data_IF_281789505609
#
_entry.id   IF_281789505609
#
_cell.length_a   1.000
_cell.length_b   1.000
_cell.length_c   1.000
_cell.angle_alpha   90.00
_cell.angle_beta   90.00
_cell.angle_gamma   90.00
#
_symmetry.space_group_name_H-M   'P 1'
#
loop_
_entity.id
_entity.type
_entity.pdbx_description
1 polymer ?
#
# COMPACT_ATOMS: atom_id res chain seq x y z
N UNK A 1 -17.00 21.46 -0.91
CA UNK A 1 -17.49 20.43 -1.64
C UNK A 1 -17.22 19.92 -3.11
N UNK A 2 -17.42 19.23 -3.55
CA UNK A 2 -16.87 18.98 -5.11
C UNK A 2 -18.23 18.35 -5.54
N UNK A 3 -18.95 18.73 -6.58
CA UNK A 3 -20.17 18.14 -7.05
C UNK A 3 -19.66 17.75 -8.49
N UNK A 4 -18.65 18.60 -9.58
CA UNK A 4 -18.56 18.12 -10.56
C UNK A 4 -17.77 17.02 -10.95
N UNK A 5 -18.29 16.48 -11.98
CA UNK A 5 -17.80 14.77 -12.49
C UNK A 5 -16.62 15.01 -13.24
N UNK A 6 -16.02 16.60 -13.63
CA UNK A 6 -15.03 17.10 -14.78
C UNK A 6 -13.55 17.83 -13.76
N UNK A 7 -13.77 17.79 -12.11
CA UNK A 7 -13.09 18.35 -11.30
C UNK A 7 -11.53 17.71 -11.44
N UNK A 8 -10.49 17.97 -11.58
CA UNK A 8 -9.17 17.81 -11.50
C UNK A 8 -9.00 16.82 -10.51
N UNK A 9 -9.68 16.92 -9.37
CA UNK A 9 -9.33 15.93 -8.28
C UNK A 9 -10.03 14.79 -9.05
N UNK A 10 -11.14 14.26 -9.83
CA UNK A 10 -11.88 12.85 -10.14
C UNK A 10 -10.79 12.75 -10.92
N UNK A 11 -10.03 13.50 -12.27
CA UNK A 11 -9.25 13.11 -13.60
C UNK A 11 -8.02 12.46 -12.65
N UNK A 12 -7.20 13.35 -11.43
CA UNK A 12 -5.84 12.57 -10.82
C UNK A 12 -6.43 11.36 -9.84
N UNK A 13 -7.26 10.97 -9.17
CA UNK A 13 -7.94 9.73 -8.89
C UNK A 13 -7.90 8.89 -10.05
N UNK A 14 -8.41 9.03 -10.96
CA UNK A 14 -8.64 7.94 -12.19
C UNK A 14 -7.99 7.52 -12.72
N UNK A 15 -6.17 8.79 -12.87
CA UNK A 15 -5.15 8.12 -13.23
C UNK A 15 -4.37 7.33 -12.56
N UNK A 16 -4.77 7.58 -11.00
CA UNK A 16 -3.86 6.55 -10.14
C UNK A 16 -5.05 4.87 -10.30
N UNK A 17 -5.83 4.87 -10.37
CA UNK A 17 -7.16 3.59 -10.34
C UNK A 17 -6.78 3.22 -11.51
N UNK A 18 -6.92 3.62 -12.86
CA UNK A 18 -7.24 2.98 -14.04
C UNK A 18 -6.27 1.85 -14.58
N UNK A 19 -6.27 1.84 -16.06
CA UNK A 19 -5.61 0.39 -16.38
C UNK A 19 -3.97 0.80 -16.59
N UNK A 20 -3.65 2.36 -16.62
CA UNK A 20 -2.35 2.99 -16.69
C UNK A 20 -2.36 3.58 -15.44
N UNK A 21 -2.88 3.12 -14.05
CA UNK A 21 -2.62 3.15 -12.91
C UNK A 21 -1.21 2.86 -12.51
N UNK A 22 -0.66 1.59 -12.41
CA UNK A 22 0.90 1.37 -12.21
C UNK A 22 1.89 2.10 -12.57
N UNK A 23 1.65 2.80 -14.18
CA UNK A 23 2.96 4.25 -14.45
C UNK A 23 2.16 5.25 -13.87
N UNK A 24 1.30 5.83 -13.53
CA UNK A 24 1.10 7.20 -12.86
C UNK A 24 1.31 6.81 -11.50
N UNK A 25 1.18 5.70 -10.70
CA UNK A 25 1.78 5.96 -9.32
C UNK A 25 3.44 5.70 -9.64
N UNK A 26 3.83 5.31 -10.22
CA UNK A 26 5.42 4.97 -10.11
C UNK A 26 6.11 6.26 -10.49
N UNK A 27 5.60 7.51 -11.43
CA UNK A 27 5.46 8.47 -11.89
C UNK A 27 5.56 9.63 -11.03
N UNK A 28 4.05 9.60 -9.98
CA UNK A 28 3.39 10.61 -9.07
C UNK A 28 4.11 10.52 -7.77
N UNK A 29 4.56 9.30 -7.52
CA UNK A 29 4.50 8.42 -6.24
C UNK A 29 3.78 8.73 -5.07
N UNK A 30 2.16 8.55 -5.61
CA UNK A 30 1.17 8.24 -5.03
C UNK A 30 0.51 7.16 -5.38
N UNK A 31 -0.65 6.97 -4.58
CA UNK A 31 -1.19 6.03 -4.72
C UNK A 31 -2.98 6.42 -4.19
N UNK A 32 -4.05 5.49 -4.47
CA UNK A 32 -5.05 5.82 -4.12
C UNK A 32 -5.48 4.20 -2.72
N UNK A 33 -5.99 4.83 -1.76
CA UNK A 33 -6.78 3.96 -0.47
C UNK A 33 -7.99 3.92 -0.58
N UNK A 34 -8.75 2.83 -1.26
CA UNK A 34 -10.26 2.77 -1.54
C UNK A 34 -10.60 1.68 -0.02
N UNK A 35 -11.81 1.55 0.57
CA UNK A 35 -12.85 1.17 1.66
C UNK A 35 -12.09 1.61 3.30
N UNK A 36 -13.24 1.29 3.98
CA UNK A 36 -13.58 1.66 5.26
C UNK A 36 -12.43 0.93 6.14
N UNK A 37 -11.78 -0.14 6.01
CA UNK A 37 -10.79 -0.73 6.60
C UNK A 37 -9.69 0.07 6.83
N UNK A 38 -9.32 -0.13 5.32
CA UNK A 38 -7.92 0.34 5.10
C UNK A 38 -7.69 1.90 4.92
N UNK A 39 -8.98 3.31 5.13
CA UNK A 39 -8.72 4.42 5.42
C UNK A 39 -8.47 4.17 7.28
N UNK A 40 -9.23 3.49 7.76
CA UNK A 40 -9.00 3.48 9.35
C UNK A 40 -7.59 2.88 9.49
N UNK A 41 -7.07 2.56 8.88
CA UNK A 41 -5.93 1.78 9.19
C UNK A 41 -4.58 2.93 8.78
N UNK A 42 -4.81 3.53 7.64
CA UNK A 42 -3.74 4.30 7.02
C UNK A 42 -4.01 5.60 8.27
N UNK A 43 -4.97 6.05 8.74
CA UNK A 43 -5.16 7.30 9.90
C UNK A 43 -4.87 6.91 10.80
N UNK A 44 -4.68 5.73 11.69
CA UNK A 44 -4.22 5.17 12.71
C UNK A 44 -2.69 4.87 12.61
N UNK A 45 -2.41 5.08 11.63
CA UNK A 45 -0.48 4.07 11.98
C UNK A 45 0.66 5.05 11.05
N UNK A 46 -0.19 5.71 9.44
CA UNK A 46 0.23 6.85 8.70
C UNK A 46 -0.54 7.45 8.47
N UNK A 47 -1.17 8.71 8.95
CA UNK A 47 -1.61 9.95 8.93
C UNK A 47 -1.01 10.70 7.76
N UNK A 48 0.47 10.83 8.38
CA UNK A 48 1.35 11.75 7.36
C UNK A 48 1.43 11.28 6.10
N UNK A 49 1.71 9.87 5.65
CA UNK A 49 1.31 9.65 4.33
C UNK A 49 0.46 10.13 3.56
N UNK A 50 -0.88 10.48 4.13
CA UNK A 50 -1.89 10.55 3.66
C UNK A 50 -2.00 11.87 3.23
N UNK A 51 -1.93 12.60 1.56
CA UNK A 51 -2.54 13.72 1.17
C UNK A 51 -3.62 14.61 1.02
N UNK A 52 -4.51 13.89 0.72
CA UNK A 52 -6.19 14.41 0.45
C UNK A 52 -6.73 12.73 0.91
N UNK A 53 -7.81 13.44 2.04
CA UNK A 53 -9.01 12.82 2.26
C UNK A 53 -10.12 12.98 1.84
N UNK A 54 -10.35 12.92 0.52
CA UNK A 54 -12.24 12.71 -0.07
C UNK A 54 -13.00 11.73 1.26
N UNK A 55 -13.96 12.62 1.09
CA UNK A 55 -15.39 12.13 1.98
C UNK A 55 -16.85 12.35 1.65
N UNK A 56 -17.81 11.57 1.97
CA UNK A 56 -19.03 12.34 1.45
C UNK A 56 -19.78 12.30 3.05
N UNK A 57 -20.82 12.83 3.09
CA UNK A 57 -21.38 13.07 4.26
C UNK A 57 -21.73 11.98 5.19
N UNK A 58 -21.84 10.50 4.15
CA UNK A 58 -22.01 9.35 4.73
C UNK A 58 -20.84 8.80 5.60
N UNK A 59 -19.90 9.23 4.66
CA UNK A 59 -18.58 8.97 4.97
C UNK A 59 -17.57 9.17 6.20
N UNK A 60 -18.27 10.48 6.53
CA UNK A 60 -17.26 11.08 7.53
C UNK A 60 -17.99 10.54 8.85
N UNK A 61 -19.20 10.39 8.96
CA UNK A 61 -20.21 9.82 9.93
C UNK A 61 -20.09 8.06 10.27
N UNK A 62 -19.03 7.80 9.18
CA UNK A 62 -18.63 6.33 9.40
C UNK A 62 -17.17 5.92 9.98
N UNK A 63 -16.62 7.39 10.13
CA UNK A 63 -14.89 7.50 10.96
C UNK A 63 -15.29 8.26 12.57
N UNK A 64 -14.79 7.85 13.01
CA UNK A 64 -14.73 7.74 14.75
C UNK A 64 -13.97 9.28 14.92
N UNK A 65 -12.87 9.50 14.68
CA UNK A 65 -11.91 10.71 14.25
C UNK A 65 -11.29 10.82 13.23
N UNK A 66 -10.89 11.72 13.14
CA UNK A 66 -9.68 12.65 11.89
C UNK A 66 -8.48 13.00 12.63
N UNK A 67 -7.38 12.37 12.48
CA UNK A 67 -6.50 13.14 12.74
C UNK A 67 -6.23 14.82 12.06
N UNK A 68 -6.09 15.53 12.83
CA UNK A 68 -5.83 16.93 12.09
C UNK A 68 -4.22 17.42 12.02
N UNK A 69 -4.25 18.13 10.92
CA UNK A 69 -3.11 18.87 9.96
C UNK A 69 -2.03 18.03 9.47
N UNK A 70 -2.36 16.87 9.17
CA UNK A 70 -1.68 15.66 8.43
C UNK A 70 -2.03 16.36 6.74
N UNK A 71 -3.51 16.13 6.22
CA UNK A 71 -3.90 16.31 5.04
C UNK A 71 -4.94 17.08 4.72
N UNK A 72 -5.48 17.86 3.55
CA UNK A 72 -6.48 17.82 2.85
C UNK A 72 -7.71 16.86 2.84
N UNK A 73 -9.05 17.40 3.85
CA UNK A 73 -9.99 16.97 3.63
C UNK A 73 -11.08 17.48 2.82
N UNK A 74 -11.36 16.94 1.55
CA UNK A 74 -12.55 17.32 0.83
C UNK A 74 -13.75 16.69 0.38
N UNK A 75 -14.34 17.36 1.08
CA UNK A 75 -15.96 16.97 0.89
C UNK A 75 -16.44 16.58 -0.72
N UNK A 76 -17.03 15.69 -1.10
CA UNK A 76 -17.62 15.14 -2.53
C UNK A 76 -18.69 14.49 -2.17
N UNK A 77 -19.89 15.43 -3.44
CA UNK A 77 -21.07 14.66 -4.00
C UNK A 77 -21.15 12.76 -3.89
N UNK A 78 -21.80 12.01 -3.40
CA UNK A 78 -22.12 10.55 -3.81
C UNK A 78 -21.87 10.13 -5.22
N UNK A 79 -22.42 11.25 -6.01
CA UNK A 79 -21.63 10.75 -7.63
C UNK A 79 -20.60 10.86 -7.64
N UNK A 80 -19.94 12.19 -7.32
CA UNK A 80 -18.35 12.25 -7.83
C UNK A 80 -17.69 11.63 -6.68
N UNK A 81 -17.88 10.52 -5.78
CA UNK A 81 -17.30 9.52 -4.79
C UNK A 81 -17.60 8.40 -6.16
N UNK A 82 -18.72 8.59 -6.43
CA UNK A 82 -19.09 6.71 -7.21
C UNK A 82 -17.93 7.31 -8.53
N UNK A 83 -17.72 8.14 -9.04
CA UNK A 83 -16.93 8.12 -10.02
C UNK A 83 -15.94 8.22 -10.00
N UNK A 84 -15.29 8.60 -8.39
CA UNK A 84 -13.23 8.10 -7.90
C UNK A 84 -13.70 6.55 -7.33
N UNK A 85 -14.08 6.26 -7.15
CA UNK A 85 -13.98 4.68 -7.07
C UNK A 85 -14.24 3.48 -7.35
N UNK A 86 -13.22 1.78 -7.56
CA UNK A 86 -13.35 1.40 -8.46
C UNK A 86 -14.43 0.48 -7.89
N UNK A 87 -14.80 0.08 -6.40
CA UNK A 87 -15.84 -0.26 -5.70
C UNK A 87 -17.42 -0.47 -6.20
N UNK A 88 -17.67 -1.50 -6.15
CA UNK A 88 -18.92 -1.86 -6.87
C UNK A 88 -19.99 -0.84 -5.95
N UNK A 89 -19.84 -0.83 -4.39
CA UNK A 89 -20.39 -0.42 -3.14
C UNK A 89 -19.78 0.64 -2.73
N UNK A 90 -19.13 1.61 -3.14
CA UNK A 90 -18.69 2.90 -2.31
C UNK A 90 -19.00 3.10 -1.10
N UNK A 91 -18.18 3.06 -0.37
CA UNK A 91 -18.41 3.19 1.40
C UNK A 91 -18.24 5.28 1.89
N UNK A 92 -17.93 5.76 0.88
CA UNK A 92 -18.69 7.75 0.52
C UNK A 92 -16.77 7.98 1.25
N UNK A 93 -15.36 6.98 1.30
CA UNK A 93 -14.82 7.40 1.69
C UNK A 93 -13.22 6.99 0.24
N UNK A 94 -12.17 8.17 0.72
CA UNK A 94 -11.26 7.81 -0.67
C UNK A 94 -9.99 8.42 -0.39
N UNK A 95 -8.66 7.93 -0.02
CA UNK A 95 -7.61 8.41 0.69
C UNK A 95 -6.93 8.47 -1.11
N UNK A 96 -6.04 9.22 -0.88
CA UNK A 96 -5.08 9.47 -1.43
C UNK A 96 -3.82 9.79 -0.71
N UNK A 97 -2.42 8.75 -0.76
CA UNK A 97 -1.36 8.94 -0.38
C UNK A 97 -0.31 8.56 -1.22
N UNK A 98 1.12 9.69 -0.33
CA UNK A 98 2.30 9.32 -1.00
C UNK A 98 2.63 7.54 -0.82
N UNK A 99 3.01 7.20 -1.44
CA UNK A 99 4.24 5.89 -1.86
C UNK A 99 5.64 6.30 -0.96
N UNK A 100 5.72 5.03 0.30
CA UNK A 100 6.64 5.84 1.16
C UNK A 100 8.39 5.53 0.10
N UNK A 101 9.34 6.26 0.42
CA UNK A 101 10.22 6.51 -0.31
C UNK A 101 11.88 6.14 0.75
N UNK A 102 11.68 4.95 1.39
CA UNK A 102 12.29 3.75 2.45
C UNK A 102 13.23 3.40 1.18
N UNK A 103 14.33 3.21 1.78
CA UNK A 103 15.85 3.11 1.00
C UNK A 103 15.91 1.55 1.57
N UNK A 104 15.93 0.57 0.97
CA UNK A 104 15.86 -0.97 1.44
C UNK A 104 17.47 -0.72 2.41
N UNK A 105 18.38 -0.56 1.47
CA UNK A 105 19.89 -0.52 2.54
C UNK A 105 19.81 0.60 3.56
N UNK A 106 18.81 1.67 3.64
CA UNK A 106 18.94 2.59 4.85
C UNK A 106 18.34 1.51 6.08
N UNK A 107 16.94 0.88 5.55
CA UNK A 107 16.77 0.11 6.62
C UNK A 107 17.61 -0.89 7.06
N UNK A 108 18.58 -1.43 6.40
CA UNK A 108 19.29 -2.49 6.95
C UNK A 108 20.47 -1.84 7.53
N UNK A 109 20.38 -0.78 7.20
CA UNK A 109 22.02 -0.01 7.82
C UNK A 109 21.50 0.55 9.50
N UNK A 110 19.81 0.39 9.60
CA UNK A 110 19.51 1.34 10.77
C UNK A 110 19.34 -0.29 11.48
N UNK A 111 18.96 -0.99 11.24
CA UNK A 111 19.19 -2.58 12.10
C UNK A 111 20.12 -2.95 12.63
N UNK A 112 19.89 -3.02 14.39
CA UNK A 112 21.29 -3.24 15.01
C UNK A 112 20.83 -4.92 15.62
N UNK A 113 20.52 -6.00 15.20
CA UNK A 113 19.60 -7.14 15.36
C UNK A 113 19.56 -7.94 13.99
N UNK A 114 19.20 -9.35 14.26
CA UNK A 114 18.91 -10.27 13.41
C UNK A 114 17.81 -9.60 12.60
N UNK A 115 17.41 -9.74 11.64
CA UNK A 115 16.18 -9.52 11.03
C UNK A 115 15.55 -10.90 10.41
N UNK A 116 14.12 -10.92 10.03
CA UNK A 116 13.36 -11.89 9.29
C UNK A 116 12.87 -10.97 8.36
N UNK A 117 12.93 -11.90 6.87
CA UNK A 117 12.65 -10.50 5.86
C UNK A 117 12.24 -11.40 5.46
N UNK A 118 11.18 -11.39 4.50
CA UNK A 118 9.89 -12.21 3.45
C UNK A 118 10.00 -11.76 2.13
N UNK A 119 10.66 -12.41 1.34
CA UNK A 119 11.30 -12.33 -0.01
C UNK A 119 10.28 -12.96 -0.84
N UNK A 120 10.05 -12.53 -1.91
CA UNK A 120 8.67 -13.18 -3.17
C UNK A 120 9.29 -12.92 -4.13
N UNK A 121 9.45 -13.57 -5.04
CA UNK A 121 9.98 -13.39 -6.43
C UNK A 121 8.89 -14.28 -7.28
N UNK A 122 8.78 -12.19 -8.18
CA UNK A 122 8.00 -12.23 -9.14
C UNK A 122 6.41 -12.84 -9.06
N UNK A 123 5.68 -12.41 -7.48
CA UNK A 123 4.24 -12.64 -7.58
C UNK A 123 3.59 -11.70 -8.70
N UNK A 124 2.84 -12.33 -9.16
CA UNK A 124 1.62 -11.56 -10.19
C UNK A 124 0.11 -11.19 -10.36
N UNK A 125 -0.21 -11.97 -9.05
CA UNK A 125 -1.57 -11.72 -8.52
C UNK A 125 -1.97 -11.05 -7.17
N UNK A 126 -2.87 -9.85 -7.19
CA UNK A 126 -2.61 -8.76 -6.24
C UNK A 126 -3.23 -9.67 -4.93
N UNK A 127 -3.85 -10.46 -5.31
CA UNK A 127 -5.03 -11.21 -3.86
C UNK A 127 -3.36 -12.01 -3.60
N UNK A 128 -2.50 -12.61 -4.20
CA UNK A 128 -1.55 -13.78 -3.71
C UNK A 128 -0.45 -12.35 -2.69
N UNK A 129 0.05 -11.63 -3.66
CA UNK A 129 0.70 -10.27 -2.73
C UNK A 129 -0.06 -9.61 -1.37
N UNK A 130 -1.26 -9.13 -1.24
CA UNK A 130 -1.60 -8.86 0.03
C UNK A 130 -1.68 -10.07 0.87
N UNK A 131 -2.41 -11.28 0.46
CA UNK A 131 -2.53 -12.16 1.38
C UNK A 131 -0.71 -12.89 2.63
N UNK A 132 0.64 -11.92 1.14
CA UNK A 132 1.47 -12.71 1.93
C UNK A 132 2.07 -11.38 2.82
N UNK A 133 1.76 -10.44 2.26
CA UNK A 133 2.49 -9.07 3.33
C UNK A 133 1.34 -9.61 4.68
N UNK A 134 -0.02 -9.53 4.76
CA UNK A 134 -0.75 -10.14 6.46
C UNK A 134 -0.32 -11.21 6.48
N UNK A 135 0.44 -12.22 6.06
CA UNK A 135 1.19 -13.39 6.68
C UNK A 135 2.13 -12.74 7.20
N UNK A 136 3.47 -11.84 6.50
CA UNK A 136 4.48 -11.86 6.73
C UNK A 136 4.32 -10.56 8.37
N UNK A 137 3.45 -9.71 8.48
CA UNK A 137 3.16 -8.58 9.18
C UNK A 137 2.05 -9.94 10.96
N UNK A 138 1.58 -10.79 10.17
CA UNK A 138 1.17 -11.84 11.46
C UNK A 138 1.81 -12.37 12.15
N UNK A 139 2.94 -13.29 11.14
CA UNK A 139 4.05 -13.91 11.64
C UNK A 139 5.40 -12.94 12.43
N UNK A 140 5.35 -11.38 12.55
CA UNK A 140 6.50 -10.96 13.05
C UNK A 140 7.86 -10.77 12.29
N UNK A 141 7.69 -11.19 10.80
CA UNK A 141 8.44 -10.53 10.43
C UNK A 141 8.85 -9.22 10.03
N UNK A 142 10.50 -8.61 10.15
CA UNK A 142 10.86 -7.05 9.78
C UNK A 142 10.65 -6.51 8.19
N UNK A 143 10.36 -6.92 7.71
CA UNK A 143 10.14 -6.89 6.17
C UNK A 143 10.00 -7.17 5.15
N UNK A 144 9.13 -7.16 4.01
CA UNK A 144 8.77 -7.72 3.38
C UNK A 144 9.11 -7.24 1.70
N UNK A 145 9.79 -7.54 0.72
CA UNK A 145 10.74 -7.81 -0.63
C UNK A 145 9.96 -8.56 -1.67
N UNK A 146 9.48 -7.67 -2.27
CA UNK A 146 8.71 -8.08 -3.56
C UNK A 146 10.34 -7.67 -4.82
N UNK A 147 10.39 -8.50 -5.68
CA UNK A 147 11.32 -8.96 -6.46
C UNK A 147 11.22 -7.75 -7.41
N UNK A 148 11.97 -7.89 -8.24
CA UNK A 148 11.45 -6.94 -10.23
C UNK A 148 10.61 -7.95 -10.52
N UNK A 149 9.68 -7.27 -11.62
CA UNK A 149 8.83 -7.67 -12.27
C UNK A 149 7.47 -8.26 -11.72
N UNK A 150 7.33 -8.26 -10.09
CA UNK A 150 6.40 -8.40 -8.98
C UNK A 150 5.09 -7.19 -9.35
N UNK A 151 3.92 -7.78 -9.27
CA UNK A 151 2.59 -7.22 -9.34
C UNK A 151 2.94 -6.03 -8.65
N UNK A 152 2.24 -4.84 -8.66
CA UNK A 152 2.45 -3.04 -8.35
C UNK A 152 1.59 -3.44 -7.02
N UNK A 153 2.12 -3.48 -5.58
CA UNK A 153 1.97 -3.35 -4.77
C UNK A 153 1.34 -2.22 -3.60
N UNK A 154 1.16 -1.07 -4.39
CA UNK A 154 0.17 0.01 -4.11
C UNK A 154 -0.99 0.17 -5.29
N UNK A 155 -1.12 -1.04 -5.89
CA UNK A 155 -2.12 -1.32 -6.59
C UNK A 155 -3.51 -0.91 -5.74
N UNK A 156 -5.00 -0.76 -5.91
CA UNK A 156 -5.75 -0.62 -4.53
C UNK A 156 -6.15 -2.43 -4.92
N UNK A 157 -6.03 -2.90 -5.47
CA UNK A 157 -6.40 -4.19 -5.09
C UNK A 157 -5.38 -4.64 -3.82
N UNK A 158 -4.29 -4.62 -3.85
CA UNK A 158 -3.37 -5.28 -3.09
C UNK A 158 -3.56 -4.34 -1.81
N UNK A 159 -3.55 -3.85 -1.34
CA UNK A 159 -3.66 -2.49 -0.47
C UNK A 159 -4.80 -3.20 0.67
N UNK A 160 -6.17 -3.32 -0.36
CA UNK A 160 -7.51 -3.86 0.31
C UNK A 160 -7.06 -5.54 0.46
N UNK A 161 -6.43 -6.45 -0.22
CA UNK A 161 -6.28 -7.68 0.31
C UNK A 161 -5.11 -7.73 1.63
N UNK A 162 -4.48 -6.81 1.80
CA UNK A 162 -3.42 -7.05 2.90
C UNK A 162 -4.48 -6.54 3.98
N UNK A 163 -5.03 -5.99 4.36
CA UNK A 163 -6.22 -6.06 5.32
C UNK A 163 -5.53 -4.98 6.54
N UNK A 164 -4.97 -3.83 6.23
CA UNK A 164 -3.88 -2.33 7.13
C UNK A 164 -2.59 -3.02 7.01
N UNK A 165 -2.40 -4.09 6.85
CA UNK A 165 -0.25 -4.83 7.06
C UNK A 165 0.38 -3.64 5.97
N UNK A 166 -0.40 -3.24 5.25
CA UNK A 166 0.34 -2.17 4.30
C UNK A 166 1.16 -1.23 5.31
N UNK A 167 0.60 -0.49 6.38
CA UNK A 167 1.18 0.22 7.06
C UNK A 167 2.05 -0.52 8.62
N UNK A 168 2.07 -1.74 8.95
CA UNK A 168 2.41 -2.23 10.11
C UNK A 168 3.81 -2.49 9.49
N UNK A 169 3.61 -2.79 8.41
CA UNK A 169 5.23 -3.75 7.98
C UNK A 169 5.91 -3.01 6.58
N UNK A 170 7.61 -2.82 6.69
CA UNK A 170 7.82 -2.20 5.71
C UNK A 170 7.94 -3.04 4.64
N UNK A 171 7.29 -2.20 3.31
CA UNK A 171 7.62 -3.09 2.45
C UNK A 171 8.46 -2.11 1.44
N UNK A 172 9.30 -3.44 0.81
CA UNK A 172 10.33 -3.04 -0.21
C UNK A 172 9.60 -3.56 -2.11
N UNK A 173 9.80 -2.89 -3.25
CA UNK A 173 9.62 -3.62 -4.53
C UNK A 173 10.96 -3.04 -5.13
N UNK A 174 10.95 -4.28 -6.49
CA UNK A 174 12.26 -4.24 -7.28
C UNK A 174 13.69 -4.32 -7.27
N UNK A 175 13.72 -5.08 -6.31
CA UNK A 175 14.54 -5.73 -5.38
C UNK A 175 15.03 -6.97 -6.02
N UNK A 176 16.36 -6.82 -7.04
CA UNK A 176 16.62 -8.18 -7.57
C UNK A 176 17.52 -9.42 -6.31
N UNK A 177 17.19 -10.45 -6.86
CA UNK A 177 17.72 -11.73 -5.89
C UNK A 177 19.61 -11.11 -5.53
N UNK A 178 19.77 -10.48 -6.81
CA UNK A 178 21.57 -10.00 -6.81
C UNK A 178 22.01 -9.43 -6.17
N UNK A 179 21.06 -7.88 -5.95
CA UNK A 179 20.93 -7.03 -4.96
C UNK A 179 20.68 -7.13 -3.85
N UNK A 180 19.92 -8.56 -3.45
CA UNK A 180 19.27 -9.08 -1.96
C UNK A 180 20.37 -9.53 -1.51
N UNK A 181 21.32 -10.30 -2.25
CA UNK A 181 22.16 -11.42 -1.69
C UNK A 181 23.68 -10.24 -1.52
N UNK A 182 23.65 -9.27 -2.35
CA UNK A 182 24.54 -8.35 -2.44
C UNK A 182 24.32 -7.53 -1.00
N UNK A 183 23.40 -7.23 -1.10
CA UNK A 183 23.45 -6.11 0.32
C UNK A 183 23.39 -6.99 2.18
N UNK A 184 23.31 -8.51 1.74
CA UNK A 184 23.36 -9.47 2.62
C UNK A 184 24.57 -9.88 3.38
N UNK A 185 25.57 -9.12 1.84
CA UNK A 185 27.49 -9.92 1.69
C UNK A 185 28.11 -9.20 2.94
N UNK A 186 28.02 -8.26 3.29
CA UNK A 186 28.67 -7.32 4.61
C UNK A 186 27.55 -7.85 6.01
N UNK A 187 26.37 -8.59 6.02
CA UNK A 187 25.78 -9.25 7.32
C UNK A 187 26.08 -10.29 7.28
N UNK A 188 26.28 -11.53 8.65
CA UNK A 188 26.47 -13.04 8.52
C UNK A 188 25.21 -13.10 8.10
N UNK A 189 24.87 -13.91 7.23
CA UNK A 189 23.36 -14.45 6.72
C UNK A 189 23.45 -15.72 8.01
N UNK A 190 22.25 -15.52 8.73
CA UNK A 190 22.35 -17.04 8.97
C UNK A 190 21.45 -18.43 8.71
N UNK A 191 20.46 -17.70 7.58
CA UNK A 191 19.73 -18.43 6.72
C UNK A 191 18.96 -17.92 5.88
N UNK A 192 18.73 -18.59 4.10
CA UNK A 192 17.65 -18.21 3.36
C UNK A 192 17.39 -19.37 2.82
N UNK A 193 16.50 -19.42 3.36
CA UNK A 193 15.22 -21.13 3.50
C UNK A 193 14.28 -20.27 1.77
N UNK A 194 14.42 -20.59 0.61
CA UNK A 194 13.76 -20.97 -0.35
C UNK A 194 12.63 -21.52 -0.26
N UNK A 195 11.60 -21.54 0.40
CA UNK A 195 10.24 -21.88 0.89
C UNK A 195 9.31 -21.81 -0.73
N UNK A 196 9.29 -22.68 -1.50
CA UNK A 196 8.87 -22.71 -2.58
C UNK A 196 7.04 -22.78 -2.14
N UNK A 197 6.15 -22.33 -2.43
CA UNK A 197 4.86 -22.09 -2.85
C UNK A 197 4.01 -23.49 -2.16
N UNK A 198 4.80 -24.85 -3.47
CA UNK A 198 4.34 -25.58 -3.00
C UNK A 198 4.68 -26.62 -1.60
N UNK A 199 5.07 -25.98 -0.82
CA UNK A 199 5.66 -26.67 0.78
C UNK A 199 4.89 -25.64 1.43
N UNK A 200 3.78 -24.97 1.12
CA UNK A 200 2.60 -24.86 1.89
C UNK A 200 1.67 -25.73 1.24
N UNK A 201 1.30 -27.00 2.72
CA UNK A 201 0.42 -27.73 2.45
C UNK A 201 -0.59 -26.93 3.07
N UNK A 202 -1.91 -27.13 2.30
CA UNK A 202 -3.03 -26.49 3.01
C UNK A 202 -4.09 -28.08 3.42
#
# INVERSE_FOLDING_TARGET
MITSLHSPHVEAVKALLGSRGGKARKESGQYVIEGLSSIKEALDFSPEEITTLYLTSDGMSRLATIPEGYFEIVEVSPEVMKAMTDTVTPQGLLAIAQIPQNSFAEFLAASKSELKIAYFWQIQDPGNAGTVIRAADAFGFDAVIFSDNSVDIYSPKVVRSSAGSHWHIPLFTSISEGNLKHSFWARPLISMELMQVADLNY
#
